data_IF_668363875391
#
_entry.id   IF_668363875391
#
_cell.length_a   1.000
_cell.length_b   1.000
_cell.length_c   1.000
_cell.angle_alpha   90.00
_cell.angle_beta   90.00
_cell.angle_gamma   90.00
#
_symmetry.space_group_name_H-M   'P 1'
#
loop_
_entity.id
_entity.type
_entity.pdbx_description
1 polymer ?
#
# COMPACT_ATOMS: atom_id res chain seq x y z
N UNK A 1 -5.75 1.83 -17.54
CA UNK A 1 -6.31 1.04 -17.17
C UNK A 1 -5.97 -0.24 -17.09
N UNK A 2 -5.74 -0.59 -15.28
CA UNK A 2 -4.79 -1.52 -14.80
C UNK A 2 -5.61 -3.07 -14.70
N UNK A 3 -4.74 -3.64 -15.53
CA UNK A 3 -5.55 -4.98 -15.61
C UNK A 3 -5.53 -5.33 -14.17
N UNK A 4 -6.58 -5.68 -13.88
CA UNK A 4 -7.14 -6.29 -12.56
C UNK A 4 -6.07 -7.23 -12.22
N UNK A 5 -4.88 -7.75 -11.89
CA UNK A 5 -4.08 -8.20 -11.58
C UNK A 5 -4.26 -9.95 -11.71
N UNK A 6 -3.52 -11.09 -11.19
CA UNK A 6 -3.57 -12.51 -11.70
C UNK A 6 -4.69 -12.79 -10.99
N UNK A 7 -5.01 -14.24 -11.27
CA UNK A 7 -5.91 -15.63 -10.84
C UNK A 7 -6.21 -15.10 -9.46
N UNK A 8 -5.54 -14.77 -8.15
CA UNK A 8 -6.02 -14.54 -6.30
C UNK A 8 -6.94 -13.35 -6.82
N UNK A 9 -6.14 -12.19 -6.99
CA UNK A 9 -7.10 -10.93 -6.78
C UNK A 9 -8.42 -10.79 -8.01
N UNK A 10 -8.73 -11.22 -9.19
CA UNK A 10 -9.72 -11.65 -9.95
C UNK A 10 -10.77 -12.49 -9.08
N UNK A 11 -10.50 -13.24 -8.49
CA UNK A 11 -11.28 -14.86 -8.01
C UNK A 11 -11.91 -13.84 -6.65
N UNK A 12 -10.91 -13.37 -5.92
CA UNK A 12 -11.59 -12.39 -4.37
C UNK A 12 -12.36 -11.13 -4.96
N UNK A 13 -12.09 -10.13 -5.80
CA UNK A 13 -13.00 -9.42 -6.10
C UNK A 13 -13.88 -9.92 -7.01
N UNK A 14 -14.20 -10.84 -7.70
CA UNK A 14 -15.51 -11.60 -8.16
C UNK A 14 -16.11 -11.85 -7.06
N UNK A 15 -15.73 -12.78 -6.07
CA UNK A 15 -16.64 -13.21 -4.77
C UNK A 15 -17.57 -11.91 -4.35
N UNK A 16 -16.62 -10.82 -3.87
CA UNK A 16 -16.72 -9.83 -3.07
C UNK A 16 -17.99 -8.99 -4.13
N UNK A 17 -17.94 -8.93 -5.42
CA UNK A 17 -18.87 -8.09 -6.21
C UNK A 17 -20.42 -8.93 -6.24
N UNK A 18 -20.26 -10.42 -6.37
CA UNK A 18 -20.85 -11.06 -6.36
C UNK A 18 -22.10 -10.95 -4.77
N UNK A 19 -21.32 -10.75 -3.75
CA UNK A 19 -22.20 -10.50 -2.77
C UNK A 19 -22.41 -9.56 -2.43
N UNK A 20 -21.88 -8.11 -2.82
CA UNK A 20 -22.35 -7.23 -2.88
C UNK A 20 -23.32 -7.03 -3.74
N UNK A 21 -23.93 -7.74 -4.83
CA UNK A 21 -25.37 -7.84 -5.40
C UNK A 21 -26.03 -8.13 -4.68
N UNK A 22 -26.02 -9.07 -3.81
CA UNK A 22 -26.67 -10.15 -3.59
C UNK A 22 -27.71 -9.38 -1.91
N UNK A 23 -26.30 -8.51 -1.45
CA UNK A 23 -26.43 -7.61 -0.38
C UNK A 23 -27.75 -6.76 -0.47
N UNK A 24 -27.06 -6.26 -1.65
CA UNK A 24 -27.65 -4.96 -2.14
C UNK A 24 -28.60 -5.29 -3.94
N UNK A 25 -29.75 -5.19 -3.34
CA UNK A 25 -30.28 -5.36 -4.73
C UNK A 25 -30.41 -3.74 -5.50
N UNK A 26 -30.38 -3.07 -4.88
CA UNK A 26 -29.94 -2.03 -5.57
C UNK A 26 -28.88 -1.77 -6.56
N UNK A 27 -28.29 -2.18 -6.01
CA UNK A 27 -27.28 -2.49 -7.51
C UNK A 27 -27.46 -3.15 -8.60
N UNK A 28 -28.03 -4.14 -8.72
CA UNK A 28 -29.08 -4.75 -9.58
C UNK A 28 -29.93 -3.89 -10.80
N UNK A 29 -30.25 -2.77 -9.97
CA UNK A 29 -30.94 -1.46 -10.95
C UNK A 29 -29.90 -0.49 -11.45
N UNK A 30 -30.02 -0.33 -12.71
CA UNK A 30 -29.12 0.78 -13.75
C UNK A 30 -28.81 2.27 -12.88
N UNK A 31 -29.86 2.63 -12.82
CA UNK A 31 -29.99 4.05 -12.53
C UNK A 31 -30.04 4.71 -11.00
N UNK A 32 -29.82 4.13 -10.11
CA UNK A 32 -29.73 4.15 -8.60
C UNK A 32 -28.26 4.81 -8.57
N UNK A 33 -27.94 5.85 -7.67
CA UNK A 33 -26.99 6.12 -6.93
C UNK A 33 -25.90 5.63 -6.59
N UNK A 34 -24.77 4.57 -6.76
CA UNK A 34 -24.27 3.86 -5.86
C UNK A 34 -23.82 4.55 -4.48
N UNK A 35 -24.20 4.03 -3.32
CA UNK A 35 -23.37 4.52 -2.12
C UNK A 35 -21.88 4.37 -1.96
N UNK A 36 -20.94 5.17 -1.73
CA UNK A 36 -19.64 5.64 -1.95
C UNK A 36 -19.27 4.42 -1.05
N UNK A 37 -19.50 4.13 -0.04
CA UNK A 37 -19.01 2.98 0.83
C UNK A 37 -18.79 1.83 0.47
N UNK A 38 -19.68 1.29 -0.36
CA UNK A 38 -20.02 -0.05 -0.96
C UNK A 38 -18.97 -0.57 -1.74
N UNK A 39 -18.37 0.38 -2.57
CA UNK A 39 -16.82 0.70 -3.36
C UNK A 39 -15.55 0.22 -2.46
N UNK A 40 -15.51 0.75 -1.09
CA UNK A 40 -14.36 0.87 -0.58
C UNK A 40 -13.67 -0.46 -0.58
N UNK A 41 -14.60 -1.79 -0.20
CA UNK A 41 -13.98 -3.48 -0.03
C UNK A 41 -13.17 -3.69 -1.11
N UNK A 42 -14.25 -3.57 -2.56
CA UNK A 42 -13.44 -3.28 -4.16
C UNK A 42 -12.16 -2.92 -4.45
N UNK A 43 -12.47 -1.74 -3.27
CA UNK A 43 -10.98 -0.88 -4.02
C UNK A 43 -9.77 -1.45 -3.37
N UNK A 44 -10.21 -1.94 -2.15
CA UNK A 44 -8.91 -1.92 -0.98
C UNK A 44 -8.84 -3.75 -1.23
N UNK A 45 -9.65 -4.52 -2.24
CA UNK A 45 -8.77 -5.84 -2.79
C UNK A 45 -7.53 -5.49 -4.11
N UNK A 46 -8.48 -4.32 -4.88
CA UNK A 46 -7.60 -4.24 -5.94
C UNK A 46 -6.17 -3.41 -5.07
N UNK A 47 -6.48 -3.17 -4.61
CA UNK A 47 -4.61 -2.49 -3.60
C UNK A 47 -3.75 -3.60 -3.27
N UNK A 48 -4.58 -4.77 -2.15
CA UNK A 48 -4.03 -5.97 -1.74
C UNK A 48 -4.96 -6.76 -1.80
N UNK A 49 -4.86 -8.41 -1.70
CA UNK A 49 -5.28 -9.29 -1.22
C UNK A 49 -4.61 -9.64 -0.30
N UNK A 50 -5.09 -10.70 0.85
CA UNK A 50 -4.44 -11.43 1.66
C UNK A 50 -4.98 -12.70 1.59
N UNK A 51 -3.46 -13.72 1.73
CA UNK A 51 -3.69 -14.96 1.11
C UNK A 51 -4.76 -15.79 2.42
N UNK A 52 -5.42 -17.04 2.24
CA UNK A 52 -6.79 -17.97 3.16
C UNK A 52 -6.08 -18.69 2.27
N UNK A 53 -6.48 -20.11 2.82
CA UNK A 53 -6.77 -21.10 2.73
C UNK A 53 -7.61 -21.47 1.10
N UNK A 54 -8.85 -20.93 1.82
CA UNK A 54 -9.89 -20.67 0.26
C UNK A 54 -9.34 -20.14 -0.59
N UNK A 55 -8.32 -19.45 -0.73
CA UNK A 55 -7.51 -18.60 -1.78
C UNK A 55 -6.62 -19.07 -2.55
N UNK A 56 -5.83 -20.24 -1.65
CA UNK A 56 -5.07 -21.24 -2.10
C UNK A 56 -5.91 -22.51 -2.70
N UNK A 57 -6.70 -22.58 -2.93
CA UNK A 57 -7.62 -23.70 -3.59
C UNK A 57 -7.86 -24.51 -2.29
N UNK A 58 -7.88 -24.73 -1.56
CA UNK A 58 -8.01 -25.50 -0.17
C UNK A 58 -9.37 -25.98 0.28
N UNK A 59 -10.15 -24.38 0.19
CA UNK A 59 -11.39 -24.21 0.49
C UNK A 59 -11.62 -23.49 -0.05
N UNK A 60 -13.23 -23.30 -0.47
CA UNK A 60 -14.08 -22.66 -1.37
C UNK A 60 -14.53 -21.24 -0.68
N UNK A 61 -13.99 -19.92 -1.10
CA UNK A 61 -13.77 -18.51 -0.82
C UNK A 61 -15.66 -18.68 -0.33
N UNK A 62 -15.65 -18.15 0.69
CA UNK A 62 -17.64 -17.47 0.99
C UNK A 62 -17.44 -15.78 0.71
N UNK A 63 -18.67 -15.31 1.80
CA UNK A 63 -18.94 -14.13 1.72
C UNK A 63 -18.29 -13.94 3.28
N UNK A 64 -18.30 -14.97 3.77
CA UNK A 64 -17.54 -14.70 5.57
C UNK A 64 -16.24 -14.54 5.28
N UNK A 65 -15.27 -15.60 4.73
CA UNK A 65 -14.14 -15.53 4.11
C UNK A 65 -13.85 -14.14 3.57
N UNK A 66 -14.48 -13.77 2.40
CA UNK A 66 -14.02 -12.45 1.91
C UNK A 66 -13.43 -11.25 2.74
N UNK A 67 -13.70 -11.09 3.80
CA UNK A 67 -14.03 -10.25 4.74
C UNK A 67 -12.29 -9.44 4.96
N UNK A 68 -12.37 -11.33 5.28
CA UNK A 68 -10.77 -11.65 5.73
C UNK A 68 -9.50 -11.43 4.61
N UNK A 69 -9.89 -10.85 4.03
CA UNK A 69 -8.72 -11.01 2.49
C UNK A 69 -8.06 -9.45 1.94
N UNK A 70 -8.71 -8.39 2.72
CA UNK A 70 -8.28 -7.00 2.34
C UNK A 70 -8.52 -6.64 3.76
N UNK A 71 -8.15 -5.49 3.65
CA UNK A 71 -7.96 -3.98 4.27
C UNK A 71 -7.03 -4.59 5.75
N UNK A 72 -8.17 -3.79 6.99
CA UNK A 72 -7.01 -3.99 8.26
C UNK A 72 -7.69 -5.27 8.68
N UNK A 73 -8.77 -6.25 8.55
CA UNK A 73 -9.12 -7.61 9.06
C UNK A 73 -8.15 -8.70 8.33
N UNK A 74 -8.02 -8.18 6.85
CA UNK A 74 -6.48 -8.93 5.99
C UNK A 74 -5.48 -9.13 6.65
N UNK A 75 -5.08 -8.01 6.98
CA UNK A 75 -3.35 -7.46 7.38
C UNK A 75 -3.11 -8.24 8.45
N UNK A 76 -3.99 -7.74 9.70
CA UNK A 76 -4.32 -7.83 10.95
C UNK A 76 -4.28 -9.94 11.15
N UNK A 77 -4.81 -10.43 10.35
CA UNK A 77 -4.72 -12.12 10.39
C UNK A 77 -3.37 -12.74 10.29
N UNK A 78 -2.86 -11.46 9.28
CA UNK A 78 -1.18 -12.49 8.92
C UNK A 78 -0.05 -11.17 9.64
N UNK A 79 -0.45 -10.65 10.32
CA UNK A 79 0.66 -10.11 10.92
C UNK A 79 -0.16 -9.60 12.29
N UNK A 80 1.24 -9.50 13.52
CA UNK A 80 1.10 -8.80 14.75
C UNK A 80 1.27 -7.80 14.99
N UNK A 81 0.98 -6.89 15.54
CA UNK A 81 1.15 -5.60 16.14
C UNK A 81 1.81 -5.50 17.50
N UNK A 82 3.15 -4.98 17.43
CA UNK A 82 3.90 -4.91 18.94
C UNK A 82 2.69 -3.96 19.93
N UNK A 83 3.13 -3.83 20.82
CA UNK A 83 2.47 -3.15 22.27
C UNK A 83 2.97 -1.65 22.15
N UNK A 84 3.38 -1.03 21.43
CA UNK A 84 3.55 0.08 20.74
C UNK A 84 2.44 0.53 19.79
N UNK A 85 1.51 -0.37 19.11
CA UNK A 85 0.77 -0.63 17.81
C UNK A 85 1.83 -0.02 16.90
N UNK A 86 3.06 0.29 16.43
CA UNK A 86 3.66 1.22 15.66
C UNK A 86 4.27 0.11 14.90
N UNK A 87 4.69 -1.02 14.67
CA UNK A 87 5.09 -2.09 14.21
C UNK A 87 4.76 -3.21 14.04
N UNK A 88 5.17 -3.97 12.89
CA UNK A 88 4.31 -5.27 11.94
C UNK A 88 5.47 -6.59 12.44
N UNK A 89 4.93 -6.89 12.58
CA UNK A 89 5.68 -8.69 12.47
C UNK A 89 5.26 -9.57 11.66
N UNK A 90 5.57 -10.42 10.88
CA UNK A 90 4.70 -11.44 10.68
C UNK A 90 4.15 -12.43 11.59
N UNK A 91 3.04 -13.11 11.73
CA UNK A 91 3.04 -14.41 12.51
C UNK A 91 3.53 -15.35 12.24
N UNK A 92 4.12 -16.73 12.89
CA UNK A 92 4.63 -17.56 12.60
C UNK A 92 3.86 -18.72 11.72
N UNK A 93 2.65 -18.33 11.76
CA UNK A 93 2.04 -19.42 11.22
C UNK A 93 1.83 -18.80 9.39
N UNK A 94 1.50 -17.45 9.37
CA UNK A 94 1.79 -16.99 8.11
C UNK A 94 3.30 -16.96 7.38
N UNK A 95 4.44 -17.24 8.13
CA UNK A 95 5.57 -17.54 7.58
C UNK A 95 5.67 -18.70 6.74
N UNK A 96 5.04 -19.77 8.00
CA UNK A 96 5.17 -21.35 7.61
C UNK A 96 4.21 -21.61 6.16
N UNK A 97 3.53 -20.84 6.62
CA UNK A 97 1.56 -21.67 5.43
C UNK A 97 2.06 -20.51 3.88
N UNK A 98 2.42 -18.99 4.02
CA UNK A 98 2.52 -18.29 3.13
C UNK A 98 4.20 -17.13 2.60
N UNK A 99 4.98 -17.55 4.13
CA UNK A 99 5.97 -17.41 3.38
C UNK A 99 6.04 -15.51 3.64
N UNK A 100 6.78 -14.59 3.14
CA UNK A 100 6.92 -13.37 2.95
C UNK A 100 6.14 -12.66 2.33
N UNK A 101 5.01 -12.41 2.41
CA UNK A 101 3.98 -12.05 1.51
C UNK A 101 4.10 -10.52 0.76
N UNK A 102 5.00 -10.21 1.58
CA UNK A 102 5.59 -8.50 0.79
C UNK A 102 6.69 -8.45 -0.29
N UNK A 103 7.13 -9.85 0.34
CA UNK A 103 8.36 -9.81 -0.34
C UNK A 103 8.14 -9.42 -2.19
N UNK A 104 9.31 -9.45 -3.04
CA UNK A 104 9.73 -8.76 -4.19
C UNK A 104 8.81 -10.26 -5.02
N UNK A 105 8.98 -11.10 -4.54
CA UNK A 105 9.04 -12.31 -5.21
C UNK A 105 6.94 -12.70 -5.15
N UNK A 106 6.56 -12.76 -3.61
CA UNK A 106 5.16 -12.76 -3.60
C UNK A 106 4.40 -11.65 -3.64
N UNK A 107 4.35 -10.91 -3.65
CA UNK A 107 3.83 -9.59 -3.35
C UNK A 107 2.89 -9.32 -4.77
N UNK A 108 4.04 -9.96 -6.15
CA UNK A 108 3.40 -10.24 -7.65
C UNK A 108 1.68 -10.89 -7.84
N UNK A 109 1.94 -12.03 -6.60
CA UNK A 109 0.27 -12.90 -6.27
C UNK A 109 -0.50 -12.25 -5.63
N UNK A 110 -0.26 -11.46 -4.62
CA UNK A 110 -1.25 -11.22 -3.51
C UNK A 110 -1.27 -9.33 -4.35
N UNK A 111 -0.69 -8.66 -4.82
CA UNK A 111 -0.90 -7.50 -5.22
C UNK A 111 -0.16 -6.80 -6.58
N UNK A 112 -0.64 -6.94 -7.74
CA UNK A 112 -0.41 -6.73 -9.29
C UNK A 112 0.14 -5.31 -9.08
N UNK A 113 -0.69 -4.32 -8.91
CA UNK A 113 -0.24 -2.65 -8.15
C UNK A 113 0.72 -2.30 -7.74
N UNK A 114 0.58 -2.83 -6.14
CA UNK A 114 2.19 -2.94 -5.44
C UNK A 114 3.19 -3.17 -5.95
N UNK A 115 3.40 -4.39 -6.97
CA UNK A 115 4.38 -4.90 -7.79
C UNK A 115 4.78 -3.79 -8.88
N UNK A 116 4.10 -3.29 -9.63
CA UNK A 116 4.00 -2.53 -10.82
C UNK A 116 4.15 -1.43 -10.20
N UNK A 117 4.32 -1.06 -8.98
CA UNK A 117 4.52 0.47 -8.12
C UNK A 117 5.83 0.09 -8.16
N UNK A 118 6.16 -0.43 -7.18
CA UNK A 118 7.54 -1.17 -6.82
C UNK A 118 8.63 -1.36 -7.99
N UNK A 119 8.17 -1.82 -8.98
CA UNK A 119 9.16 -1.67 -10.12
C UNK A 119 9.31 -0.55 -10.71
N UNK A 120 8.73 0.27 -11.08
CA UNK A 120 8.89 1.67 -11.24
C UNK A 120 9.18 2.79 -10.27
N UNK A 121 8.79 2.58 -9.34
CA UNK A 121 10.35 2.96 -8.18
C UNK A 121 11.61 3.02 -8.17
N UNK A 122 11.45 1.73 -8.37
CA UNK A 122 12.99 1.21 -8.80
C UNK A 122 14.00 1.70 -10.22
N UNK A 123 12.88 2.23 -11.17
CA UNK A 123 13.63 2.46 -12.45
C UNK A 123 13.25 3.93 -12.09
N UNK A 124 13.10 4.67 -10.98
CA UNK A 124 12.29 6.15 -10.83
C UNK A 124 13.35 7.27 -11.11
N UNK A 125 13.49 8.60 -11.53
CA UNK A 125 14.87 9.59 -11.43
C UNK A 125 13.93 10.62 -10.53
N UNK A 126 14.27 10.89 -9.23
CA UNK A 126 13.97 11.89 -8.33
C UNK A 126 12.69 11.37 -7.17
N UNK A 127 11.88 12.13 -6.88
CA UNK A 127 10.88 11.80 -6.07
C UNK A 127 9.85 11.35 -6.76
N UNK A 128 9.43 10.20 -5.86
CA UNK A 128 7.99 9.42 -6.21
C UNK A 128 7.19 9.06 -5.24
N UNK A 129 5.80 10.24 -5.24
CA UNK A 129 4.61 10.29 -4.77
C UNK A 129 3.53 9.45 -4.40
N UNK A 130 3.19 8.59 -4.00
CA UNK A 130 2.00 7.78 -3.85
C UNK A 130 0.91 7.85 -2.84
N UNK A 131 -0.28 7.75 -3.68
CA UNK A 131 -1.28 8.17 -2.67
C UNK A 131 -2.24 7.32 -2.85
N UNK A 132 -2.94 7.17 -1.21
CA UNK A 132 -3.96 5.79 -1.22
C UNK A 132 -4.45 6.69 -0.17
N UNK A 133 -5.99 6.50 -0.26
CA UNK A 133 -7.21 6.86 0.85
C UNK A 133 -7.31 6.32 1.88
N UNK A 134 -6.47 4.45 1.83
CA UNK A 134 -6.69 3.59 2.73
C UNK A 134 -5.39 3.57 3.22
N UNK A 135 -5.44 3.77 4.71
CA UNK A 135 -4.32 3.50 5.55
C UNK A 135 -3.62 2.31 5.59
N UNK A 136 -4.35 1.41 6.34
CA UNK A 136 -4.05 -0.39 6.26
C UNK A 136 -4.80 -1.06 5.17
N UNK A 137 -5.35 -0.54 3.91
CA UNK A 137 -5.62 -1.24 2.89
C UNK A 137 -4.95 -0.57 1.90
N UNK A 138 -4.15 -0.09 2.28
CA UNK A 138 -3.29 0.69 0.61
C UNK A 138 -1.84 1.10 1.11
N UNK A 139 -1.27 2.29 1.92
CA UNK A 139 -0.77 2.89 2.78
C UNK A 139 0.79 2.02 3.14
N UNK A 140 -0.18 1.30 4.12
CA UNK A 140 1.11 0.26 5.10
C UNK A 140 1.34 -0.90 4.56
N UNK A 141 0.82 -1.92 3.28
CA UNK A 141 1.04 -2.69 3.15
C UNK A 141 1.98 -2.33 1.43
N UNK A 142 1.62 -1.19 0.95
CA UNK A 142 3.05 -0.56 0.87
C UNK A 142 4.40 -0.34 1.25
N UNK A 143 4.13 0.54 2.13
CA UNK A 143 5.36 0.61 3.10
C UNK A 143 6.36 -0.90 3.33
N UNK A 144 5.56 -1.81 3.70
CA UNK A 144 5.77 -3.06 3.89
C UNK A 144 6.50 -3.74 3.06
N UNK A 145 6.05 -3.89 2.06
CA UNK A 145 6.70 -4.06 0.61
C UNK A 145 7.92 -2.88 -0.23
N UNK A 146 8.10 -2.05 0.63
CA UNK A 146 9.29 -0.93 0.41
C UNK A 146 10.16 -1.24 1.35
N UNK A 147 9.89 -1.85 2.80
CA UNK A 147 11.03 -2.37 3.42
C UNK A 147 11.32 -3.66 3.05
N UNK A 148 10.58 -4.34 2.57
CA UNK A 148 11.36 -5.81 2.29
C UNK A 148 12.21 -6.10 0.77
N UNK A 149 12.13 -4.34 0.02
CA UNK A 149 12.99 -4.19 -1.11
C UNK A 149 13.98 -3.71 -0.75
N UNK A 150 14.29 -3.40 0.87
CA UNK A 150 15.21 -2.61 1.72
C UNK A 150 15.44 -1.18 1.46
N UNK A 151 14.30 -0.68 1.40
CA UNK A 151 13.61 0.49 1.83
C UNK A 151 14.00 1.02 3.51
N UNK A 152 14.50 1.75 3.80
CA UNK A 152 14.03 2.40 5.12
C UNK A 152 13.19 3.80 5.22
N UNK A 153 12.73 3.64 6.40
CA UNK A 153 11.90 5.02 6.80
C UNK A 153 12.86 5.90 7.33
N UNK A 154 12.40 7.08 6.42
CA UNK A 154 13.20 8.09 7.06
C UNK A 154 13.53 8.78 8.23
N UNK A 155 12.66 8.84 9.12
CA UNK A 155 12.50 8.98 10.61
C UNK A 155 13.44 8.26 11.47
N UNK A 156 13.51 7.08 10.78
CA UNK A 156 14.08 5.81 11.57
C UNK A 156 13.27 4.57 11.69
N UNK A 157 11.92 4.69 12.29
CA UNK A 157 10.88 4.27 12.55
C UNK A 157 10.73 3.47 11.74
N UNK A 158 11.28 1.95 11.06
CA UNK A 158 10.59 1.34 10.25
C UNK A 158 8.94 0.61 10.81
N UNK A 159 8.25 0.06 9.96
CA UNK A 159 7.05 -0.78 10.29
C UNK A 159 7.31 -1.92 10.47
N UNK A 160 8.65 -2.77 10.06
CA UNK A 160 8.49 -3.98 10.65
C UNK A 160 9.59 -3.49 11.72
N UNK A 161 8.79 -4.50 12.96
CA UNK A 161 9.64 -4.23 14.16
C UNK A 161 11.49 -4.94 13.73
N UNK A 162 11.19 -5.76 13.01
CA UNK A 162 12.28 -6.45 12.55
C UNK A 162 12.70 -6.19 11.37
N UNK A 163 14.13 -5.44 10.10
CA UNK A 163 14.41 -5.30 9.55
C UNK A 163 14.00 -6.29 8.73
N UNK A 164 13.49 -6.58 7.61
CA UNK A 164 13.32 -7.96 7.16
C UNK A 164 13.87 -8.21 5.83
N UNK A 165 14.61 -7.06 5.33
CA UNK A 165 16.06 -7.16 3.94
C UNK A 165 17.10 -6.49 4.90
N UNK A 166 18.35 -7.37 5.05
CA UNK A 166 19.83 -6.81 5.34
C UNK A 166 20.55 -6.31 3.91
N UNK A 167 19.74 -5.97 2.67
CA UNK A 167 20.44 -5.69 1.78
C UNK A 167 19.83 -4.27 1.26
N UNK A 168 20.45 -2.88 1.26
CA UNK A 168 19.53 -1.63 1.63
C UNK A 168 19.75 -1.50 0.00
N UNK A 169 18.60 -1.16 -0.80
CA UNK A 169 18.02 -0.83 -1.83
C UNK A 169 19.06 0.42 -2.44
N UNK A 170 20.06 0.43 -3.23
CA UNK A 170 20.87 1.80 -3.79
C UNK A 170 20.39 2.80 -4.67
N UNK A 171 20.58 3.35 -4.99
CA UNK A 171 19.77 4.35 -6.54
C UNK A 171 21.31 5.67 -6.33
N UNK A 172 21.21 6.11 -7.52
CA UNK A 172 22.26 6.53 -8.54
C UNK A 172 22.17 7.75 -8.24
N UNK A 173 22.88 8.89 -8.16
CA UNK A 173 22.56 10.29 -8.28
C UNK A 173 22.86 10.38 -9.80
N UNK A 174 22.88 11.74 -10.29
CA UNK A 174 23.20 12.11 -11.81
C UNK A 174 24.89 12.31 -11.66
N UNK A 175 25.31 13.08 -10.71
CA UNK A 175 26.75 12.68 -10.29
C UNK A 175 27.31 11.52 -10.37
N UNK A 176 27.17 10.66 -10.39
CA UNK A 176 27.22 9.01 -10.23
C UNK A 176 27.65 8.90 -8.48
N UNK A 177 27.27 9.90 -7.84
CA UNK A 177 26.92 9.10 -6.15
C UNK A 177 25.54 8.54 -5.82
N UNK A 178 26.15 7.45 -5.25
CA UNK A 178 24.70 6.64 -4.73
C UNK A 178 24.35 6.83 -3.23
N UNK A 179 23.19 6.56 -2.80
CA UNK A 179 22.18 7.13 -1.63
C UNK A 179 21.27 5.99 -1.38
N UNK A 180 20.99 5.57 -0.50
CA UNK A 180 19.73 4.68 0.12
C UNK A 180 18.58 4.52 -0.14
N UNK A 181 17.67 3.82 -0.67
CA UNK A 181 16.40 4.39 -0.74
C UNK A 181 15.50 4.30 0.55
N UNK A 182 14.87 5.95 1.11
CA UNK A 182 14.15 6.03 2.08
C UNK A 182 12.36 6.25 1.56
N UNK A 183 11.70 5.95 2.91
CA UNK A 183 10.79 6.59 2.04
C UNK A 183 10.13 7.55 3.61
N UNK A 184 8.94 8.32 3.08
CA UNK A 184 8.34 9.27 4.46
C UNK A 184 6.80 8.72 4.33
N UNK A 185 6.18 8.38 5.28
CA UNK A 185 4.77 8.29 5.72
C UNK A 185 4.01 9.32 6.19
N UNK A 186 3.19 9.73 5.27
CA UNK A 186 2.10 10.89 5.83
C UNK A 186 0.68 10.75 5.62
N UNK A 187 0.23 10.13 7.15
CA UNK A 187 -1.36 9.95 7.20
C UNK A 187 -1.55 10.40 8.53
N UNK A 188 -3.16 10.84 8.31
CA UNK A 188 -4.02 11.33 9.10
C UNK A 188 -3.74 10.62 10.63
N UNK A 189 -3.50 9.14 10.88
CA UNK A 189 -3.10 8.14 11.98
C UNK A 189 -1.55 8.73 12.37
N UNK A 190 -1.55 9.48 13.82
CA UNK A 190 -0.55 9.71 14.51
C UNK A 190 0.05 8.12 14.91
N UNK A 191 -0.64 7.36 15.20
CA UNK A 191 0.01 5.75 15.43
C UNK A 191 0.76 5.45 14.11
N UNK A 192 0.73 4.79 13.34
CA UNK A 192 1.22 5.12 11.79
C UNK A 192 2.20 5.41 11.44
N UNK A 193 2.07 7.06 11.81
CA UNK A 193 2.88 8.21 11.06
C UNK A 193 3.31 9.45 12.28
N UNK A 194 4.06 9.03 13.60
CA UNK A 194 4.07 9.90 14.46
C UNK A 194 5.01 10.83 14.45
N UNK A 195 5.46 10.92 13.22
CA UNK A 195 6.54 11.81 12.79
C UNK A 195 6.48 12.44 11.67
N UNK A 196 5.14 12.99 10.71
CA UNK A 196 4.60 13.41 10.23
C UNK A 196 5.13 14.88 9.85
N UNK A 197 5.72 15.72 10.52
CA UNK A 197 6.23 16.86 10.32
C UNK A 197 7.57 16.90 10.35
N UNK A 198 8.43 15.98 10.47
CA UNK A 198 9.72 15.73 10.55
C UNK A 198 9.94 14.78 9.14
N UNK A 199 9.18 14.40 8.55
CA UNK A 199 9.43 13.28 7.22
C UNK A 199 8.75 13.86 6.05
N UNK A 200 7.87 15.49 6.41
CA UNK A 200 7.46 16.35 5.45
C UNK A 200 8.50 17.45 5.20
N UNK A 201 9.26 17.54 6.54
CA UNK A 201 10.41 19.00 6.09
C UNK A 201 11.58 18.15 5.66
N UNK A 202 11.95 16.98 5.59
CA UNK A 202 12.82 16.00 4.79
C UNK A 202 12.40 16.28 3.31
N UNK A 203 11.06 15.69 3.35
CA UNK A 203 10.47 15.50 1.87
C UNK A 203 10.80 16.75 0.89
N UNK A 204 10.25 17.64 1.63
CA UNK A 204 10.38 19.22 0.97
C UNK A 204 11.83 19.87 0.87
N UNK A 205 12.73 19.75 1.83
CA UNK A 205 14.09 20.24 2.29
C UNK A 205 14.75 20.62 0.52
N UNK A 206 15.53 21.55 0.07
CA UNK A 206 16.22 21.59 -0.89
C UNK A 206 17.09 20.61 -1.08
N UNK A 207 17.82 20.28 0.09
CA UNK A 207 18.75 19.01 -0.46
C UNK A 207 18.21 17.35 -1.00
N UNK A 208 16.43 17.67 -1.08
CA UNK A 208 15.94 16.33 -1.23
C UNK A 208 15.74 16.64 -2.79
N UNK A 209 16.24 17.99 -3.34
CA UNK A 209 15.57 18.10 -4.88
C UNK A 209 15.46 16.73 -6.26
N UNK A 210 16.29 15.88 -5.44
CA UNK A 210 16.46 14.54 -6.09
C UNK A 210 16.29 13.42 -5.92
N UNK A 211 15.89 13.37 -5.11
CA UNK A 211 15.10 11.95 -3.85
C UNK A 211 16.40 11.47 -2.78
N UNK A 212 17.38 12.06 -2.54
CA UNK A 212 18.42 11.78 -1.84
C UNK A 212 18.18 11.24 -0.41
N UNK A 213 17.23 12.12 0.03
CA UNK A 213 17.03 12.15 1.28
C UNK A 213 15.79 10.88 1.68
N UNK A 214 14.72 11.56 0.90
CA UNK A 214 13.50 10.74 1.11
C UNK A 214 13.38 10.45 -0.66
N UNK A 215 12.91 9.07 -1.20
CA UNK A 215 13.35 9.19 -2.53
C UNK A 215 11.53 8.49 -2.57
N UNK A 216 10.56 8.19 -1.77
CA UNK A 216 9.18 8.01 -1.96
C UNK A 216 8.47 8.78 -0.51
N UNK A 217 7.72 9.32 -1.17
CA UNK A 217 6.75 9.63 -0.14
C UNK A 217 4.99 9.03 -0.02
N UNK A 218 4.26 8.21 0.71
CA UNK A 218 3.54 7.99 1.54
C UNK A 218 2.59 8.93 1.48
N UNK A 219 1.42 9.14 0.85
CA UNK A 219 0.31 9.87 1.90
C UNK A 219 -0.83 9.46 1.64
N UNK A 220 -1.69 9.22 2.71
CA UNK A 220 -3.11 9.34 2.58
C UNK A 220 -4.16 10.96 2.36
N UNK A 221 -5.02 10.49 2.37
CA UNK A 221 -6.24 11.12 2.27
C UNK A 221 -6.11 12.67 3.30
N UNK A 222 -5.91 12.05 4.59
CA UNK A 222 -5.97 13.28 5.79
C UNK A 222 -4.32 13.36 5.64
N UNK A 223 -3.04 12.90 5.27
CA UNK A 223 -2.26 13.71 5.13
C UNK A 223 -1.75 14.02 3.98
N UNK A 224 -2.61 14.57 2.87
CA UNK A 224 -2.74 15.70 1.81
C UNK A 224 -2.73 16.84 1.91
N UNK A 225 -3.54 17.52 3.39
CA UNK A 225 -4.56 18.76 2.91
C UNK A 225 -3.36 19.64 3.66
N UNK A 226 -3.66 20.54 2.41
CA UNK A 226 -2.45 21.82 2.77
C UNK A 226 -0.72 21.64 2.67
N UNK A 227 -0.44 20.56 1.78
CA UNK A 227 0.67 20.36 1.80
C UNK A 227 1.52 21.11 0.45
N UNK A 228 2.20 21.42 0.10
CA UNK A 228 2.98 22.19 -0.84
C UNK A 228 4.41 21.29 -1.54
N UNK A 229 4.03 20.07 -1.94
CA UNK A 229 5.62 19.17 -2.36
C UNK A 229 5.96 19.91 -3.76
N UNK A 230 7.35 19.86 -3.59
CA UNK A 230 7.97 20.58 -4.65
C UNK A 230 8.81 19.70 -5.21
N UNK A 231 9.13 19.21 -6.50
CA UNK A 231 10.32 18.31 -6.94
C UNK A 231 9.94 16.89 -7.10
N UNK A 232 8.60 16.56 -6.82
CA UNK A 232 7.98 15.19 -7.54
C UNK A 232 7.95 15.30 -8.84
N UNK A 233 8.71 14.12 -9.17
CA UNK A 233 8.81 13.24 -10.71
C UNK A 233 8.02 13.12 -10.98
N UNK A 234 7.19 11.85 -9.76
CA UNK A 234 6.37 10.92 -10.63
C UNK A 234 5.50 10.57 -9.24
N UNK A 235 4.04 10.07 -9.99
CA UNK A 235 3.07 10.09 -8.91
C UNK A 235 2.12 8.98 -9.57
N UNK A 236 1.86 8.03 -8.50
CA UNK A 236 1.35 6.96 -8.23
C UNK A 236 -0.49 6.89 -7.53
N UNK A 237 -1.77 7.23 -8.12
CA UNK A 237 -2.89 6.85 -7.10
C UNK A 237 -3.05 5.60 -7.32
N UNK A 238 -3.24 5.18 -6.55
CA UNK A 238 -3.35 3.74 -6.16
C UNK A 238 -5.01 3.37 -6.36
N UNK A 239 -5.94 4.47 -5.47
CA UNK A 239 -7.30 4.41 -5.96
C UNK A 239 -7.84 5.37 -7.04
N UNK A 240 -8.90 5.50 -7.70
CA UNK A 240 -9.21 6.49 -8.33
C UNK A 240 -10.13 7.40 -7.23
N UNK A 241 -10.11 9.55 -7.09
CA UNK A 241 -11.14 9.37 -6.74
C UNK A 241 -12.75 9.57 -7.35
N UNK A 242 -13.37 9.69 -6.52
CA UNK A 242 -14.87 9.90 -7.21
C UNK A 242 -15.51 11.11 -7.86
N UNK A 243 -14.72 11.84 -7.21
CA UNK A 243 -14.70 13.32 -7.59
C UNK A 243 -13.52 13.78 -8.37
N UNK A 244 -13.70 13.72 -10.23
CA UNK A 244 -12.15 13.86 -10.84
C UNK A 244 -11.76 15.59 -10.68
N UNK A 245 -12.32 16.38 -10.10
CA UNK A 245 -12.01 17.93 -9.56
C UNK A 245 -10.61 17.27 -8.50
N UNK A 246 -10.86 16.47 -7.40
CA UNK A 246 -10.24 16.00 -6.45
C UNK A 246 -8.53 15.43 -7.08
N UNK A 247 -8.97 14.70 -8.09
CA UNK A 247 -8.14 13.83 -8.78
C UNK A 247 -6.72 14.50 -9.36
N UNK A 248 -6.92 15.63 -9.77
CA UNK A 248 -6.66 16.75 -10.65
C UNK A 248 -6.26 17.83 -10.26
N UNK A 249 -6.56 17.94 -8.48
CA UNK A 249 -5.92 18.44 -7.60
C UNK A 249 -4.26 18.04 -6.54
#
# INVERSE_FOLDING_TARGET
>A
ITNIGGTIQEKAYNVLIEKLKSDNPILKKKNEGIQYTIIDGPLQILNMVYPTEALEGVSKITAASIEKMYGSDGLMRLMKRGKSKKDYQYRDATLSQFGRIFSEEKIKTYSKKIHTILSEVKKSKGIVMIYSQFIEGGCVPLALALEEIGFDRSSGNNLFKTKPSTKRLKFKHRNGKEFFGKYAMITGDPTISPNNKFELNQVTSRNNKYGQEVKVVIISRAGSEGLDFKNIRQMHLMEPWYNLKRTNQ
#
